data_IF_763075232593
#
_entry.id   IF_763075232593
#
_cell.length_a   1.000
_cell.length_b   1.000
_cell.length_c   1.000
_cell.angle_alpha   90.00
_cell.angle_beta   90.00
_cell.angle_gamma   90.00
#
_symmetry.space_group_name_H-M   'P 1'
#
loop_
_entity.id
_entity.type
_entity.pdbx_description
1 polymer ?
#
# COMPACT_ATOMS: atom_id res chain seq x y z
N UNK A 1 33.12 11.87 10.10
CA UNK A 1 32.98 10.95 9.49
C UNK A 1 33.44 9.78 9.22
N UNK A 2 32.93 8.60 9.61
CA UNK A 2 33.45 6.95 9.72
C UNK A 2 33.00 6.60 8.14
N UNK A 3 34.46 5.92 7.65
CA UNK A 3 34.28 5.74 6.18
C UNK A 3 34.05 4.17 6.56
N UNK A 4 32.66 4.16 5.17
CA UNK A 4 32.54 3.06 5.12
C UNK A 4 33.04 2.46 3.83
N UNK A 5 33.82 1.28 4.17
CA UNK A 5 34.21 0.49 3.66
C UNK A 5 33.61 0.22 2.28
N UNK A 6 34.41 0.19 1.60
CA UNK A 6 33.77 -0.21 0.46
C UNK A 6 32.81 -1.54 -0.28
N UNK A 7 33.51 -2.61 0.25
CA UNK A 7 32.43 -3.92 1.02
C UNK A 7 31.24 -3.67 1.53
N UNK A 8 31.15 -2.29 2.60
CA UNK A 8 30.36 -2.43 3.06
C UNK A 8 28.71 -2.03 1.78
N UNK A 9 29.38 -0.89 1.24
CA UNK A 9 28.74 -0.24 0.14
C UNK A 9 28.05 -1.22 -0.70
N UNK A 10 29.01 -1.99 -1.00
CA UNK A 10 28.29 -3.24 -2.21
C UNK A 10 27.07 -3.70 -1.55
N UNK A 11 27.57 -4.43 -0.09
CA UNK A 11 26.52 -5.28 0.25
C UNK A 11 25.18 -4.59 0.07
N UNK A 12 25.28 -3.14 1.14
CA UNK A 12 24.53 -2.42 1.42
C UNK A 12 23.25 -1.89 -0.11
N UNK A 13 24.17 -2.37 -0.80
CA UNK A 13 23.25 -1.83 -2.35
C UNK A 13 22.83 -3.26 -3.34
N UNK A 14 23.36 -4.33 -2.76
CA UNK A 14 23.04 -6.24 -3.09
C UNK A 14 21.42 -5.95 -2.30
N UNK A 15 21.51 -5.95 -0.87
CA UNK A 15 20.48 -6.16 0.18
C UNK A 15 19.32 -5.23 -0.34
N UNK A 16 19.63 -3.98 -0.50
CA UNK A 16 18.51 -3.03 -1.31
C UNK A 16 18.49 -3.43 -2.66
N UNK A 17 19.04 -3.98 -3.27
CA UNK A 17 18.29 -4.69 -4.62
C UNK A 17 17.79 -6.01 -4.59
N UNK A 18 18.06 -6.65 -3.68
CA UNK A 18 16.44 -7.65 -3.24
C UNK A 18 15.46 -7.46 -2.59
N UNK A 19 15.46 -6.13 -1.93
CA UNK A 19 14.34 -5.79 -1.50
C UNK A 19 13.22 -5.35 -2.50
N UNK A 20 14.59 -4.47 -3.14
CA UNK A 20 13.59 -4.02 -4.42
C UNK A 20 13.00 -4.73 -5.37
N UNK A 21 13.38 -6.06 -5.39
CA UNK A 21 13.15 -7.22 -6.41
C UNK A 21 12.13 -7.62 -6.02
N UNK A 22 11.64 -8.14 -4.73
CA UNK A 22 10.74 -8.38 -4.12
C UNK A 22 9.05 -7.80 -4.10
N UNK A 23 9.66 -6.49 -4.35
CA UNK A 23 8.33 -5.21 -4.08
C UNK A 23 7.92 -5.59 -5.52
N UNK A 24 8.44 -6.09 -6.26
CA UNK A 24 8.53 -6.23 -7.87
C UNK A 24 9.06 -4.73 -8.25
N UNK A 25 9.68 -3.64 -8.28
CA UNK A 25 10.43 -2.81 -8.42
C UNK A 25 12.09 -2.71 -8.43
N UNK A 26 12.73 -3.67 -8.94
CA UNK A 26 13.68 -4.04 -9.38
C UNK A 26 14.87 -2.53 -10.46
N UNK A 27 14.16 -2.71 -11.15
CA UNK A 27 14.87 -1.27 -11.79
C UNK A 27 15.03 -0.18 -11.43
N UNK A 28 14.05 0.21 -10.42
CA UNK A 28 14.62 1.11 -9.39
C UNK A 28 15.95 1.30 -8.65
N UNK A 29 16.52 0.14 -8.81
CA UNK A 29 17.94 -0.01 -8.25
C UNK A 29 19.19 0.73 -9.12
N UNK A 30 18.56 1.50 -10.39
CA UNK A 30 19.54 1.75 -10.88
C UNK A 30 19.25 3.84 -10.80
N UNK A 31 18.22 4.22 -9.88
CA UNK A 31 17.88 5.38 -10.09
C UNK A 31 18.12 6.10 -8.65
N UNK A 32 18.89 4.84 -7.88
CA UNK A 32 19.43 5.33 -6.64
C UNK A 32 20.31 6.30 -6.75
N UNK A 33 20.55 7.34 -5.96
CA UNK A 33 21.38 8.32 -6.19
C UNK A 33 22.36 7.87 -5.04
N UNK A 34 22.04 7.39 -3.57
CA UNK A 34 23.15 7.04 -2.45
C UNK A 34 22.07 6.23 -2.01
N UNK A 35 23.22 5.65 -1.08
CA UNK A 35 22.61 4.80 -0.14
C UNK A 35 23.84 4.81 1.16
N UNK A 36 22.85 4.99 2.92
CA UNK A 36 24.03 5.87 3.57
C UNK A 36 23.14 4.89 4.79
N UNK A 37 24.11 4.38 6.13
CA UNK A 37 24.24 3.76 7.15
C UNK A 37 23.80 4.95 8.18
N UNK A 38 22.08 5.15 8.52
CA UNK A 38 22.29 6.07 10.02
C UNK A 38 22.40 5.56 11.09
N UNK A 39 23.09 6.43 12.05
CA UNK A 39 23.66 6.35 13.41
C UNK A 39 24.93 6.01 13.07
N UNK A 40 25.42 5.79 14.71
CA UNK A 40 26.79 5.25 14.91
C UNK A 40 26.33 3.65 15.20
N UNK A 41 27.82 3.23 15.11
CA UNK A 41 28.12 1.82 15.20
C UNK A 41 27.87 0.90 16.80
N UNK A 42 26.31 0.18 16.83
CA UNK A 42 26.53 -0.35 18.03
C UNK A 42 26.24 -1.65 18.47
N UNK A 43 27.30 -2.61 19.17
CA UNK A 43 27.51 -3.87 18.59
C UNK A 43 26.23 -4.94 18.78
N UNK A 44 25.41 -4.48 19.41
CA UNK A 44 23.80 -5.52 19.10
C UNK A 44 22.62 -4.85 17.95
N UNK A 45 22.89 -4.06 17.29
CA UNK A 45 21.76 -3.07 16.68
C UNK A 45 21.69 -2.59 15.45
N UNK A 46 21.28 -3.24 14.73
CA UNK A 46 21.55 -3.28 12.72
C UNK A 46 20.90 -1.66 12.69
N UNK A 47 22.11 -1.23 11.79
CA UNK A 47 21.79 0.24 11.44
C UNK A 47 20.86 0.48 10.48
N UNK A 48 19.73 1.55 10.42
CA UNK A 48 18.74 2.07 9.28
C UNK A 48 19.65 1.94 8.34
N UNK A 49 18.99 2.10 7.02
CA UNK A 49 19.86 2.48 5.86
C UNK A 49 18.89 3.98 5.22
N UNK A 50 19.25 4.56 4.94
CA UNK A 50 18.57 5.61 4.10
C UNK A 50 19.07 5.56 2.84
N UNK A 51 18.22 5.48 1.75
CA UNK A 51 18.49 5.44 0.46
C UNK A 51 17.53 6.88 -0.24
N UNK A 52 18.44 7.00 -0.89
CA UNK A 52 18.35 8.71 -1.75
C UNK A 52 17.96 8.24 -3.41
N UNK A 53 16.41 8.30 -3.46
CA UNK A 53 16.36 7.99 -5.22
C UNK A 53 16.54 9.37 -5.91
N UNK A 54 16.30 9.54 -7.42
CA UNK A 54 16.64 10.62 -8.01
C UNK A 54 15.37 11.09 -7.92
N UNK A 55 14.01 10.51 -7.72
CA UNK A 55 12.44 11.29 -7.56
C UNK A 55 12.21 11.11 -6.52
N UNK A 56 11.30 11.92 -5.70
CA UNK A 56 10.49 11.73 -5.01
C UNK A 56 9.56 10.49 -5.54
N UNK A 57 8.96 10.54 -7.11
CA UNK A 57 7.92 9.82 -7.02
C UNK A 57 8.63 8.26 -7.18
N UNK A 58 9.52 7.80 -7.40
CA UNK A 58 10.32 6.47 -7.09
C UNK A 58 10.22 5.91 -5.69
N UNK A 59 10.94 6.89 -4.72
CA UNK A 59 10.67 6.63 -3.19
C UNK A 59 9.22 6.74 -2.93
N UNK A 60 8.05 7.01 -3.31
CA UNK A 60 6.90 6.60 -3.66
C UNK A 60 6.30 5.36 -3.58
N UNK A 61 6.76 5.12 -4.85
CA UNK A 61 6.42 3.66 -5.37
C UNK A 61 7.29 2.38 -4.72
N UNK A 62 7.86 2.83 -3.98
CA UNK A 62 8.91 1.88 -3.29
C UNK A 62 8.01 1.82 -2.19
N UNK A 63 7.99 3.19 -1.51
CA UNK A 63 7.00 2.93 -0.05
C UNK A 63 5.42 2.52 0.02
N UNK A 64 5.24 2.83 -1.20
CA UNK A 64 3.53 2.03 -1.71
C UNK A 64 3.56 0.68 -1.79
N UNK A 65 4.73 0.28 -2.31
CA UNK A 65 4.90 -1.58 -2.56
C UNK A 65 5.17 -1.82 -1.69
N UNK A 66 5.90 -1.80 -0.32
CA UNK A 66 6.38 -2.00 0.92
C UNK A 66 5.42 -3.30 1.56
N UNK A 67 4.01 -3.25 1.39
CA UNK A 67 3.24 -4.35 1.64
C UNK A 67 3.40 -5.54 1.14
N UNK A 68 4.16 -5.70 0.17
CA UNK A 68 4.38 -7.11 -0.24
C UNK A 68 5.17 -7.70 -0.22
N UNK A 69 6.20 -7.22 1.17
CA UNK A 69 7.39 -7.53 1.85
C UNK A 69 6.60 -8.59 2.86
N UNK A 70 5.29 -8.33 3.29
CA UNK A 70 4.56 -9.23 4.67
C UNK A 70 4.49 -11.20 4.43
N UNK A 71 5.21 -11.51 2.80
CA UNK A 71 5.24 -12.70 3.05
C UNK A 71 6.38 -13.23 1.94
N UNK A 72 7.29 -12.22 2.12
CA UNK A 72 8.98 -12.81 2.04
C UNK A 72 10.10 -12.67 3.05
N UNK A 73 11.09 -13.20 2.26
CA UNK A 73 12.38 -13.95 3.29
C UNK A 73 12.55 -12.21 4.37
N UNK A 74 12.01 -11.18 3.50
CA UNK A 74 12.49 -9.52 4.33
C UNK A 74 11.35 -9.18 4.93
N UNK A 75 10.32 -9.86 5.08
CA UNK A 75 8.91 -9.65 6.09
C UNK A 75 9.34 -8.79 7.31
N UNK A 76 10.57 -8.81 8.25
CA UNK A 76 11.25 -8.17 9.29
C UNK A 76 11.67 -6.64 8.80
N UNK A 77 12.23 -6.70 7.58
CA UNK A 77 12.52 -4.86 7.10
C UNK A 77 11.29 -4.37 6.94
N UNK A 78 10.98 -2.82 7.66
CA UNK A 78 10.07 -1.77 7.59
C UNK A 78 10.74 -0.70 6.53
N UNK A 79 9.98 -0.29 5.66
CA UNK A 79 10.26 0.52 4.49
C UNK A 79 9.42 2.12 5.05
N UNK A 80 9.88 2.78 5.14
CA UNK A 80 9.18 4.02 5.31
C UNK A 80 9.67 5.20 4.65
N UNK A 81 9.01 6.31 4.50
CA UNK A 81 9.32 8.01 4.10
C UNK A 81 10.27 8.45 5.25
N UNK A 82 11.73 8.94 5.23
CA UNK A 82 12.08 9.77 6.07
C UNK A 82 11.40 11.04 6.02
N UNK A 83 10.22 11.18 7.16
CA UNK A 83 10.12 12.34 7.43
C UNK A 83 11.12 13.20 8.24
N UNK A 84 10.37 14.52 8.24
CA UNK A 84 10.79 15.61 9.55
C UNK A 84 10.12 15.29 11.17
N UNK A 85 10.77 16.05 11.98
CA UNK A 85 9.95 14.95 13.31
C UNK A 85 8.71 15.63 13.55
N UNK A 86 8.37 16.51 12.93
CA UNK A 86 6.69 17.00 13.07
C UNK A 86 6.16 16.33 12.21
N UNK A 87 6.43 15.83 11.06
CA UNK A 87 5.80 15.25 9.83
C UNK A 87 5.69 13.60 10.67
N UNK A 88 6.68 13.24 11.73
CA UNK A 88 6.34 12.31 12.29
C UNK A 88 5.31 11.99 13.42
N UNK A 89 5.46 12.90 14.17
CA UNK A 89 4.07 13.14 15.13
C UNK A 89 2.85 13.15 15.12
N UNK A 90 2.35 13.96 13.51
CA UNK A 90 1.37 14.00 12.88
C UNK A 90 1.09 12.80 12.26
N UNK A 91 1.46 12.03 11.89
CA UNK A 91 1.56 10.52 11.30
C UNK A 91 1.14 9.69 12.38
N UNK A 92 2.15 9.67 13.19
CA UNK A 92 2.03 8.86 14.74
C UNK A 92 0.82 9.36 15.42
N UNK A 93 0.17 10.87 15.88
CA UNK A 93 -1.41 11.05 15.96
C UNK A 93 -2.58 10.51 14.92
N UNK A 94 -2.20 10.80 13.81
CA UNK A 94 -3.48 9.87 12.71
C UNK A 94 -3.47 8.39 12.98
N UNK A 95 -2.29 7.70 13.26
CA UNK A 95 -2.32 6.28 13.14
C UNK A 95 -3.11 5.72 14.25
N UNK A 96 -2.73 6.52 15.44
CA UNK A 96 -3.39 6.12 16.91
C UNK A 96 -5.12 6.57 16.88
N UNK A 97 -5.24 7.81 16.17
CA UNK A 97 -6.66 8.04 15.91
C UNK A 97 -7.35 6.97 15.25
N UNK A 98 -6.91 6.42 14.09
CA UNK A 98 -6.97 5.66 13.22
C UNK A 98 -7.43 3.92 13.96
N UNK A 99 -6.67 4.35 15.17
CA UNK A 99 -6.57 2.34 15.58
C UNK A 99 -7.86 2.82 16.38
N UNK A 100 -8.04 4.12 17.56
CA UNK A 100 -9.09 4.31 18.27
C UNK A 100 -10.43 3.69 17.80
N UNK A 101 -10.48 4.65 16.35
CA UNK A 101 -11.90 4.20 15.66
C UNK A 101 -11.97 3.21 15.59
N UNK A 102 -11.05 1.96 15.02
CA UNK A 102 -11.22 0.80 14.92
C UNK A 102 -11.86 -0.10 15.91
N UNK A 103 -11.31 -0.03 16.99
CA UNK A 103 -11.52 -0.25 18.23
C UNK A 103 -13.00 0.13 18.83
N UNK A 104 -13.32 1.21 18.90
CA UNK A 104 -14.72 1.55 19.06
C UNK A 104 -16.00 0.88 17.76
N UNK A 105 -15.34 0.82 17.02
CA UNK A 105 -16.54 0.44 15.54
C UNK A 105 -16.66 -1.36 16.16
N UNK A 106 -15.88 -2.09 16.95
CA UNK A 106 -15.49 -3.15 16.84
C UNK A 106 -16.06 -3.58 18.08
N UNK A 107 -16.40 -2.69 19.49
CA UNK A 107 -17.03 -2.48 20.28
C UNK A 107 -18.26 -2.57 20.00
N UNK A 108 -18.97 -1.42 19.06
CA UNK A 108 -19.58 -1.36 18.97
C UNK A 108 -20.31 -2.45 18.46
N UNK A 109 -19.92 -2.77 17.43
CA UNK A 109 -21.01 -4.20 16.39
C UNK A 109 -20.41 -5.04 17.15
N UNK A 110 -19.74 -5.33 18.33
CA UNK A 110 -20.18 -6.59 19.40
C UNK A 110 -21.02 -6.39 20.38
N UNK A 111 -20.92 -5.15 20.96
CA UNK A 111 -22.64 -4.89 21.48
C UNK A 111 -23.56 -4.88 20.77
N UNK A 112 -23.46 -4.92 19.50
CA UNK A 112 -24.85 -4.92 18.71
C UNK A 112 -25.45 -6.02 18.33
N UNK A 113 -24.37 -7.17 18.76
CA UNK A 113 -24.65 -8.57 18.48
C UNK A 113 -25.43 -9.24 19.92
N UNK A 114 -25.28 -8.78 20.89
CA UNK A 114 -25.73 -8.61 22.27
C UNK A 114 -27.54 -8.02 22.40
N UNK A 115 -27.77 -7.53 21.64
CA UNK A 115 -28.98 -7.22 21.49
C UNK A 115 -29.76 -8.00 20.44
N UNK A 116 -30.27 -9.03 20.71
CA UNK A 116 -31.21 -10.05 19.59
C UNK A 116 -32.37 -9.92 20.60
N UNK A 117 -33.80 -9.27 20.16
CA UNK A 117 -34.68 -9.20 21.06
C UNK A 117 -35.34 -10.68 20.31
N UNK A 118 -35.24 -11.31 21.38
CA UNK A 118 -36.12 -12.70 21.64
C UNK A 118 -37.27 -12.69 21.88
N UNK A 119 -38.12 -12.04 20.80
CA UNK A 119 -39.89 -11.98 21.10
C UNK A 119 -40.31 -11.08 19.47
N UNK A 120 -40.59 -12.01 18.80
CA UNK A 120 -41.63 -11.68 17.63
C UNK A 120 -42.38 -12.84 17.10
N UNK A 121 -43.14 -13.32 18.26
CA UNK A 121 -44.79 -14.31 18.14
C UNK A 121 -45.07 -14.05 16.75
N UNK A 122 -44.99 -15.08 15.84
CA UNK A 122 -45.76 -15.39 14.58
C UNK A 122 -46.96 -14.37 14.63
N UNK A 123 -46.80 -13.97 13.28
CA UNK A 123 -48.47 -13.56 12.92
C UNK A 123 -48.41 -13.92 11.26
N UNK A 124 -49.19 -14.93 10.93
CA UNK A 124 -49.40 -15.30 9.89
C UNK A 124 -49.78 -14.23 8.34
N UNK A 125 -49.33 -14.78 7.20
CA UNK A 125 -50.64 -13.99 6.09
C UNK A 125 -49.81 -12.72 5.34
N UNK A 126 -48.77 -12.88 4.56
CA UNK A 126 -49.16 -11.94 3.31
C UNK A 126 -48.45 -12.41 1.92
N UNK A 127 -49.03 -12.48 0.88
CA UNK A 127 -48.83 -13.60 -0.20
C UNK A 127 -47.57 -13.04 -0.94
N UNK A 128 -46.66 -14.30 -1.63
CA UNK A 128 -45.80 -14.10 -2.41
C UNK A 128 -45.98 -13.32 -3.68
N UNK A 129 -45.39 -12.09 -3.95
CA UNK A 129 -45.43 -11.55 -5.69
C UNK A 129 -44.54 -12.37 -6.37
N UNK A 130 -44.90 -12.74 -7.63
CA UNK A 130 -44.59 -13.54 -8.26
C UNK A 130 -43.46 -13.71 -9.03
N UNK A 131 -42.72 -14.36 -9.33
CA UNK A 131 -41.39 -14.16 -10.11
C UNK A 131 -42.20 -14.22 -12.04
N UNK A 132 -41.58 -13.07 -12.39
CA UNK A 132 -41.37 -12.58 -14.12
C UNK A 132 -39.68 -12.74 -14.49
N UNK A 133 -39.43 -13.72 -15.65
CA UNK A 133 -38.33 -13.81 -15.83
C UNK A 133 -37.55 -13.01 -16.42
N UNK A 134 -36.47 -13.16 -17.04
CA UNK A 134 -35.20 -12.22 -17.48
C UNK A 134 -35.90 -11.81 -18.85
N UNK A 135 -35.33 -10.28 -19.98
CA UNK A 135 -35.24 -10.37 -20.64
C UNK A 135 -34.04 -9.53 -20.87
N UNK A 136 -32.57 -9.75 -21.44
CA UNK A 136 -31.58 -9.20 -21.90
C UNK A 136 -32.40 -7.70 -22.61
N UNK A 137 -31.38 -6.16 -22.70
CA UNK A 137 -30.18 -6.68 -24.11
C UNK A 137 -29.89 -5.46 -24.17
N UNK A 138 -28.55 -5.21 -23.54
CA UNK A 138 -27.69 -3.96 -24.92
C UNK A 138 -28.34 -2.83 -25.51
N UNK A 139 -27.77 -1.72 -24.81
CA UNK A 139 -27.57 -0.72 -25.73
C UNK A 139 -26.40 0.14 -25.42
N UNK A 140 -25.68 0.17 -26.71
CA UNK A 140 -24.68 0.38 -26.94
C UNK A 140 -24.45 1.98 -27.27
N UNK A 141 -23.54 2.57 -26.13
CA UNK A 141 -23.47 4.20 -26.63
C UNK A 141 -22.82 3.98 -27.71
N UNK A 142 -23.46 5.15 -28.89
CA UNK A 142 -23.03 5.17 -29.88
C UNK A 142 -22.16 6.63 -29.51
N UNK A 143 -20.95 6.80 -29.94
CA UNK A 143 -20.32 7.82 -30.25
C UNK A 143 -19.94 7.74 -31.54
N UNK A 144 -20.13 9.41 -32.43
CA UNK A 144 -19.74 9.13 -33.51
C UNK A 144 -18.35 9.61 -33.38
N UNK A 145 -17.88 8.80 -34.55
CA UNK A 145 -16.21 9.53 -34.89
C UNK A 145 -16.70 9.87 -35.83
N UNK A 146 -16.48 11.29 -36.40
CA UNK A 146 -15.71 12.20 -37.41
C UNK A 146 -14.51 11.84 -37.54
N UNK A 147 -14.28 11.24 -38.67
CA UNK A 147 -13.93 12.00 -39.91
C UNK A 147 -12.83 12.73 -40.47
N UNK A 148 -12.03 11.79 -41.07
CA UNK A 148 -10.50 12.17 -41.46
C UNK A 148 -9.45 11.44 -42.52
N UNK A 149 -10.48 10.64 -43.34
CA UNK A 149 -9.34 10.25 -44.75
C UNK A 149 -8.54 11.43 -44.88
N UNK A 150 -7.60 11.09 -45.55
CA UNK A 150 -6.38 11.27 -46.64
C UNK A 150 -5.12 11.22 -46.45
N UNK A 151 -4.81 9.96 -47.39
CA UNK A 151 -4.14 10.04 -49.03
C UNK A 151 -2.46 10.32 -48.12
N UNK A 152 -1.91 9.68 -49.32
CA UNK A 152 -1.71 9.24 -50.24
C UNK A 152 -0.03 9.39 -50.62
N UNK A 153 0.23 7.68 -51.64
CA UNK A 153 1.45 8.08 -52.02
C UNK A 153 2.99 7.54 -51.70
N UNK A 154 3.71 6.46 -51.95
CA UNK A 154 4.43 6.35 -53.05
C UNK A 154 5.84 6.16 -51.75
#
# INVERSE_FOLDING_TARGET
CEENSSDQAIIDRADVGNILNEIEQGELIYKIKDIVRLGKKDGGKIRPLKVVFLSSTDRETVVTNAYKLKGSEHYRVSLCRDLIREDREIEKAIYLRKKQERQNREVEIANRDEVRPENAVEDESAPLPQNTPDQDRNTAVLHPREGGEQSRAK
#
